data_IF_626304423100
#
_entry.id   IF_626304423100
#
_cell.length_a   1.000
_cell.length_b   1.000
_cell.length_c   1.000
_cell.angle_alpha   90.00
_cell.angle_beta   90.00
_cell.angle_gamma   90.00
#
_symmetry.space_group_name_H-M   'P 1'
#
loop_
_entity.id
_entity.type
_entity.pdbx_description
1 polymer ?
#
# COMPACT_ATOMS: atom_id res chain seq x y z
N UNK A 1 -27.84 -7.65 63.77
CA UNK A 1 -26.44 -7.06 63.95
C UNK A 1 -26.48 -5.75 63.01
N UNK A 2 -26.71 -4.03 63.81
CA UNK A 2 -26.73 -2.90 62.68
C UNK A 2 -24.96 -2.57 63.05
N UNK A 3 -24.81 -2.24 62.48
CA UNK A 3 -23.44 -1.58 62.52
C UNK A 3 -23.25 -0.33 61.97
N UNK A 4 -23.28 0.29 63.20
CA UNK A 4 -23.17 1.82 63.31
C UNK A 4 -21.60 2.26 62.28
N UNK A 5 -21.86 3.38 61.25
CA UNK A 5 -21.28 3.99 60.16
C UNK A 5 -20.06 5.00 60.72
N UNK A 6 -19.37 4.52 61.34
CA UNK A 6 -18.14 5.83 62.05
C UNK A 6 -18.16 6.92 60.95
N UNK A 7 -18.40 8.20 61.05
CA UNK A 7 -18.00 9.35 60.26
C UNK A 7 -16.30 9.69 59.90
N UNK A 8 -15.96 9.25 58.63
CA UNK A 8 -14.11 10.19 59.06
C UNK A 8 -14.33 11.35 58.73
N UNK A 9 -13.03 11.90 59.23
CA UNK A 9 -12.30 12.93 59.36
C UNK A 9 -12.11 13.47 58.17
N UNK A 10 -12.34 15.03 58.22
CA UNK A 10 -12.21 16.24 57.15
C UNK A 10 -11.23 15.69 56.50
N UNK A 11 -11.34 15.66 55.19
CA UNK A 11 -10.24 15.79 53.95
C UNK A 11 -9.97 17.21 53.60
N UNK A 12 -9.12 18.20 53.76
CA UNK A 12 -9.11 19.02 52.91
C UNK A 12 -8.38 19.00 51.53
N UNK A 13 -9.96 19.72 51.31
CA UNK A 13 -9.92 19.98 49.65
C UNK A 13 -8.51 20.99 49.03
N UNK A 14 -7.59 20.70 48.31
CA UNK A 14 -7.17 21.32 47.90
C UNK A 14 -7.73 22.73 47.00
N UNK A 15 -7.30 24.02 47.20
CA UNK A 15 -7.55 25.22 46.44
C UNK A 15 -7.84 25.28 45.40
N UNK A 16 -6.77 24.54 44.35
CA UNK A 16 -6.68 24.49 43.28
C UNK A 16 -7.23 23.59 42.48
N UNK A 17 -8.36 23.70 42.10
CA UNK A 17 -9.34 23.22 41.08
C UNK A 17 -9.58 24.51 40.09
N UNK A 18 -9.09 24.33 38.52
CA UNK A 18 -9.26 24.75 37.49
C UNK A 18 -10.78 25.31 37.13
N UNK A 19 -11.29 26.26 36.92
CA UNK A 19 -12.68 26.57 36.65
C UNK A 19 -13.49 25.69 35.64
N UNK A 20 -14.73 25.48 36.17
CA UNK A 20 -15.47 24.46 35.49
C UNK A 20 -15.81 25.61 33.86
N UNK A 21 -15.75 25.19 32.93
CA UNK A 21 -16.59 25.78 31.93
C UNK A 21 -18.02 25.39 31.59
N UNK A 22 -18.69 25.34 32.68
CA UNK A 22 -20.15 25.55 32.07
C UNK A 22 -20.59 26.51 32.59
N UNK A 23 -20.41 27.97 31.56
CA UNK A 23 -20.92 29.42 31.25
C UNK A 23 -20.93 29.93 30.14
N UNK A 24 -21.25 29.13 29.27
CA UNK A 24 -22.30 29.59 27.73
C UNK A 24 -23.52 29.65 28.08
N UNK A 25 -24.23 31.01 28.55
CA UNK A 25 -25.14 31.62 29.22
C UNK A 25 -26.15 31.13 27.63
N UNK A 26 -27.18 30.88 28.03
CA UNK A 26 -28.59 30.84 27.08
C UNK A 26 -28.96 32.04 27.26
N UNK A 27 -29.11 33.19 26.28
CA UNK A 27 -29.87 34.19 26.02
C UNK A 27 -30.96 33.68 25.32
N UNK A 28 -32.27 34.08 26.07
CA UNK A 28 -33.46 33.76 25.71
C UNK A 28 -34.01 34.98 25.14
N UNK A 29 -34.26 35.13 23.83
CA UNK A 29 -34.84 36.01 23.34
C UNK A 29 -35.95 35.57 22.92
N UNK A 30 -37.36 36.32 23.06
CA UNK A 30 -38.63 35.39 22.07
C UNK A 30 -38.55 36.23 20.67
N UNK A 31 -38.17 35.02 19.70
CA UNK A 31 -38.57 35.75 18.56
C UNK A 31 -40.11 34.42 18.26
N UNK A 32 -41.07 35.33 17.13
CA UNK A 32 -42.20 35.20 16.88
C UNK A 32 -42.38 34.20 15.94
N UNK A 33 -42.97 32.62 15.95
CA UNK A 33 -43.09 31.41 14.86
C UNK A 33 -44.13 32.37 13.98
N UNK A 34 -43.55 32.47 12.31
CA UNK A 34 -44.15 32.45 11.59
C UNK A 34 -44.15 30.91 10.79
N UNK A 35 -45.42 30.35 10.86
CA UNK A 35 -45.38 29.32 9.63
C UNK A 35 -45.26 29.13 8.20
N UNK A 36 -44.29 29.16 7.49
CA UNK A 36 -44.40 28.99 6.00
C UNK A 36 -43.21 27.77 5.47
N UNK A 37 -44.19 27.00 4.57
CA UNK A 37 -43.73 26.50 3.24
C UNK A 37 -42.66 25.37 2.96
N UNK A 38 -42.66 24.38 3.18
CA UNK A 38 -42.14 22.91 2.84
C UNK A 38 -41.99 23.40 1.65
N UNK A 39 -40.30 23.02 1.27
CA UNK A 39 -39.83 23.12 0.08
C UNK A 39 -39.80 21.87 -0.86
N UNK A 40 -40.12 21.73 -2.08
CA UNK A 40 -40.42 20.55 -2.74
C UNK A 40 -39.85 19.65 -3.28
N UNK A 41 -39.63 17.93 -3.60
CA UNK A 41 -38.36 17.43 -3.82
C UNK A 41 -37.71 17.80 -5.02
N UNK A 42 -36.38 17.75 -4.94
CA UNK A 42 -35.90 17.94 -6.53
C UNK A 42 -35.84 16.49 -7.21
N UNK A 43 -36.89 17.04 -8.74
CA UNK A 43 -36.74 15.93 -9.29
C UNK A 43 -35.70 15.54 -10.35
N UNK A 44 -35.45 14.44 -11.42
CA UNK A 44 -34.48 14.03 -11.40
C UNK A 44 -34.32 14.31 -12.63
N UNK A 45 -33.17 15.13 -12.60
CA UNK A 45 -32.71 16.17 -14.07
C UNK A 45 -31.41 15.02 -14.65
N UNK A 46 -32.02 14.45 -15.62
CA UNK A 46 -31.92 14.74 -16.95
C UNK A 46 -30.21 14.06 -17.08
N UNK A 47 -30.20 13.50 -17.87
CA UNK A 47 -28.69 13.04 -19.00
C UNK A 47 -28.17 14.40 -19.65
N UNK A 48 -27.59 15.26 -19.95
CA UNK A 48 -26.79 15.68 -21.05
C UNK A 48 -26.56 15.47 -22.29
N UNK A 49 -27.44 15.45 -23.02
CA UNK A 49 -27.75 15.23 -24.60
C UNK A 49 -26.37 15.85 -25.12
N UNK A 50 -25.65 14.94 -25.99
CA UNK A 50 -24.40 15.22 -26.92
C UNK A 50 -25.26 16.50 -28.06
N UNK A 51 -24.23 17.26 -28.20
CA UNK A 51 -24.35 18.37 -29.38
C UNK A 51 -23.97 17.42 -30.54
N UNK A 52 -25.36 17.72 -31.76
CA UNK A 52 -25.55 17.10 -32.74
C UNK A 52 -24.15 17.04 -33.68
N UNK A 53 -23.61 16.68 -34.03
CA UNK A 53 -22.44 16.48 -35.39
C UNK A 53 -22.98 17.08 -36.51
N UNK A 54 -22.23 18.22 -37.13
CA UNK A 54 -22.30 18.83 -38.36
C UNK A 54 -22.11 17.54 -39.69
N UNK A 55 -22.82 17.25 -40.19
CA UNK A 55 -22.43 16.05 -41.46
C UNK A 55 -22.26 17.78 -42.73
N UNK A 56 -21.25 17.71 -43.26
CA UNK A 56 -20.95 18.11 -44.61
C UNK A 56 -20.91 17.43 -46.13
N UNK A 57 -22.06 17.34 -46.52
CA UNK A 57 -22.23 16.93 -48.05
C UNK A 57 -20.44 17.57 -49.00
N UNK A 58 -20.47 16.87 -49.75
CA UNK A 58 -19.29 17.63 -50.63
C UNK A 58 -19.79 18.27 -52.00
N UNK A 59 -19.48 19.82 -51.61
CA UNK A 59 -19.61 20.62 -53.46
C UNK A 59 -17.68 20.87 -53.76
N UNK A 60 -17.92 20.41 -55.32
CA UNK A 60 -16.90 20.52 -55.70
C UNK A 60 -16.83 21.98 -56.56
N UNK A 61 -15.79 22.57 -56.84
CA UNK A 61 -15.62 23.38 -57.59
C UNK A 61 -14.20 23.18 -58.53
N UNK A 62 -14.42 22.96 -59.93
CA UNK A 62 -13.89 23.18 -60.88
C UNK A 62 -13.25 24.53 -60.71
N UNK A 63 -11.94 24.76 -60.64
CA UNK A 63 -11.44 25.93 -60.85
C UNK A 63 -9.76 26.15 -60.87
N UNK A 64 -9.64 26.45 -62.18
CA UNK A 64 -8.16 26.53 -62.63
C UNK A 64 -6.95 27.67 -62.48
N UNK A 65 -6.00 27.01 -62.27
CA UNK A 65 -4.41 27.57 -62.08
C UNK A 65 -3.31 28.12 -60.93
N UNK A 66 -2.59 27.95 -60.99
CA UNK A 66 -0.99 28.50 -60.17
C UNK A 66 -1.12 29.10 -59.66
N UNK A 67 -0.55 28.74 -58.13
CA UNK A 67 0.95 28.48 -57.96
C UNK A 67 1.44 27.84 -57.13
N UNK A 68 2.63 27.16 -57.41
CA UNK A 68 3.42 26.35 -56.64
C UNK A 68 3.92 27.07 -55.34
N UNK A 69 3.26 26.75 -54.10
CA UNK A 69 3.82 26.82 -52.95
C UNK A 69 3.88 25.37 -52.20
N UNK A 70 4.95 24.63 -52.56
CA UNK A 70 5.62 23.72 -52.02
C UNK A 70 5.76 23.51 -50.28
N UNK A 71 4.30 23.20 -49.74
CA UNK A 71 4.77 22.90 -48.34
C UNK A 71 5.10 21.95 -47.96
N UNK A 72 5.84 22.08 -47.08
CA UNK A 72 6.84 21.02 -46.57
C UNK A 72 5.82 20.09 -45.30
N UNK A 73 5.57 19.34 -45.88
CA UNK A 73 4.44 18.21 -44.84
C UNK A 73 5.36 16.79 -44.02
N UNK A 74 6.57 17.11 -44.34
CA UNK A 74 6.91 16.14 -44.45
C UNK A 74 8.03 15.69 -43.24
N UNK A 75 8.06 17.15 -41.90
CA UNK A 75 8.98 17.19 -40.81
C UNK A 75 8.89 16.20 -39.78
N UNK A 76 7.35 15.82 -39.85
CA UNK A 76 6.65 15.04 -38.68
C UNK A 76 7.20 13.56 -38.34
N UNK A 77 8.57 13.53 -38.86
CA UNK A 77 8.82 11.63 -38.78
C UNK A 77 9.87 11.93 -37.94
N UNK A 78 11.35 13.24 -38.73
CA UNK A 78 11.99 12.93 -38.27
C UNK A 78 12.58 13.38 -36.68
N UNK A 79 11.72 13.92 -36.19
CA UNK A 79 11.66 14.09 -34.51
C UNK A 79 11.59 12.68 -33.93
N UNK A 80 10.45 11.98 -34.00
CA UNK A 80 9.97 10.74 -33.55
C UNK A 80 11.31 9.66 -33.79
N UNK A 81 12.08 9.48 -34.74
CA UNK A 81 13.20 8.80 -35.32
C UNK A 81 14.34 9.53 -34.29
N UNK A 82 15.00 10.40 -33.97
CA UNK A 82 15.58 10.77 -33.43
C UNK A 82 15.27 10.60 -31.65
N UNK A 83 14.40 10.86 -32.01
CA UNK A 83 13.92 10.37 -30.33
C UNK A 83 14.11 8.62 -29.71
N UNK A 84 13.43 7.53 -30.77
CA UNK A 84 13.53 6.22 -30.89
C UNK A 84 15.21 5.75 -30.95
N UNK A 85 16.33 7.18 -31.53
CA UNK A 85 17.36 6.24 -31.52
C UNK A 85 18.12 6.72 -30.20
N UNK A 86 18.31 7.53 -29.61
CA UNK A 86 18.38 8.12 -28.26
C UNK A 86 17.44 7.40 -27.16
N UNK A 87 16.42 6.86 -27.45
CA UNK A 87 15.89 6.08 -26.56
C UNK A 87 16.69 4.57 -26.47
N UNK A 88 16.54 3.86 -27.85
CA UNK A 88 17.94 3.33 -28.13
C UNK A 88 19.25 2.67 -27.22
N UNK A 89 20.05 4.16 -27.86
CA UNK A 89 20.82 4.18 -27.33
C UNK A 89 21.23 4.30 -25.78
N UNK A 90 20.43 5.32 -24.86
CA UNK A 90 20.11 5.08 -23.53
C UNK A 90 19.94 3.64 -22.85
N UNK A 91 18.90 2.71 -23.53
CA UNK A 91 18.56 1.07 -22.97
C UNK A 91 20.04 0.67 -23.60
N UNK A 92 20.34 1.00 -24.20
CA UNK A 92 22.08 0.06 -24.44
C UNK A 92 23.09 0.12 -23.23
N UNK A 93 23.34 1.31 -22.59
CA UNK A 93 24.39 1.94 -21.91
C UNK A 93 23.37 1.51 -20.62
N UNK A 94 22.24 1.71 -20.31
CA UNK A 94 21.63 1.06 -18.85
C UNK A 94 22.03 -0.25 -18.90
N UNK A 95 21.60 -1.03 -19.77
CA UNK A 95 21.63 -2.83 -20.33
C UNK A 95 23.37 -2.96 -19.57
N UNK A 96 24.11 -2.22 -20.28
CA UNK A 96 25.46 -2.52 -19.89
C UNK A 96 26.00 -2.01 -18.28
N UNK A 97 25.47 -1.18 -18.04
CA UNK A 97 25.19 -0.90 -16.21
C UNK A 97 24.93 -2.10 -15.51
N UNK A 98 23.63 -2.03 -15.64
CA UNK A 98 23.46 -3.43 -14.67
C UNK A 98 24.27 -4.70 -15.29
N UNK A 99 24.03 -5.08 -16.46
CA UNK A 99 25.17 -6.68 -16.50
C UNK A 99 26.59 -6.54 -15.44
N UNK A 100 26.87 -4.81 -15.56
CA UNK A 100 28.17 -4.50 -15.30
C UNK A 100 28.10 -3.91 -13.60
N UNK A 101 27.52 -4.44 -12.88
CA UNK A 101 26.74 -3.94 -11.36
C UNK A 101 28.25 -3.70 -10.46
N UNK A 102 29.29 -4.63 -11.03
CA UNK A 102 30.34 -4.23 -9.90
C UNK A 102 31.52 -3.24 -9.78
N UNK A 103 31.01 -2.58 -11.19
CA UNK A 103 31.51 -0.62 -11.51
C UNK A 103 31.62 0.01 -10.91
N UNK A 104 32.47 1.17 -10.67
CA UNK A 104 32.44 1.96 -9.68
C UNK A 104 31.12 2.78 -9.97
N UNK A 105 30.61 3.10 -8.40
CA UNK A 105 29.15 3.97 -8.65
C UNK A 105 29.19 5.18 -8.95
N UNK A 106 30.26 5.78 -8.68
CA UNK A 106 30.28 7.18 -9.02
C UNK A 106 30.17 7.32 -10.44
N UNK A 107 31.02 6.73 -11.48
CA UNK A 107 30.81 6.14 -12.86
C UNK A 107 29.59 5.93 -13.34
N UNK A 108 28.61 5.01 -12.70
CA UNK A 108 27.33 4.55 -12.82
C UNK A 108 26.54 5.86 -12.55
N UNK A 109 26.38 6.27 -11.86
CA UNK A 109 25.85 8.01 -11.56
C UNK A 109 26.13 8.58 -12.87
N UNK A 110 27.24 8.85 -12.92
CA UNK A 110 27.70 9.60 -14.36
C UNK A 110 26.93 9.21 -15.52
N UNK A 111 27.46 8.14 -15.67
CA UNK A 111 26.28 7.70 -17.04
C UNK A 111 24.87 8.01 -17.00
N UNK A 112 24.30 7.43 -15.75
CA UNK A 112 22.90 8.08 -15.83
C UNK A 112 22.54 9.50 -15.84
N UNK A 113 23.35 10.03 -15.31
CA UNK A 113 23.10 11.78 -15.67
C UNK A 113 23.10 12.39 -16.37
N UNK A 114 24.01 11.32 -17.74
CA UNK A 114 24.21 11.54 -19.03
C UNK A 114 23.08 11.37 -19.60
N UNK A 115 22.80 9.91 -19.40
CA UNK A 115 21.35 9.88 -20.18
C UNK A 115 20.16 10.67 -20.11
N UNK A 116 20.59 10.86 -19.20
CA UNK A 116 19.15 12.36 -17.91
C UNK A 116 18.71 13.71 -19.02
N UNK A 117 20.36 13.65 -19.26
CA UNK A 117 20.57 14.83 -19.98
C UNK A 117 20.44 15.04 -21.36
N UNK A 118 20.82 13.78 -21.89
CA UNK A 118 20.29 13.31 -23.54
C UNK A 118 18.85 13.19 -23.37
N UNK A 119 18.29 12.44 -22.85
CA UNK A 119 16.61 12.40 -22.67
C UNK A 119 15.99 13.82 -23.00
N UNK A 120 16.50 14.68 -21.71
CA UNK A 120 15.66 15.94 -21.70
C UNK A 120 15.90 16.39 -22.83
N UNK A 121 17.19 16.53 -23.30
CA UNK A 121 17.24 16.88 -24.96
C UNK A 121 16.29 16.90 -25.71
N UNK A 122 16.26 15.83 -25.63
CA UNK A 122 14.68 15.40 -26.50
C UNK A 122 13.18 15.18 -26.16
N UNK A 123 13.25 15.56 -25.55
CA UNK A 123 11.72 15.98 -24.65
C UNK A 123 11.60 14.47 -23.93
N UNK A 124 12.48 13.36 -23.76
CA UNK A 124 11.77 12.01 -23.40
C UNK A 124 12.03 12.37 -21.71
N UNK A 125 10.91 11.85 -21.48
CA UNK A 125 11.99 11.42 -19.72
C UNK A 125 12.02 10.50 -19.46
N UNK A 126 13.64 9.95 -18.75
CA UNK A 126 14.05 9.29 -18.22
C UNK A 126 13.45 8.28 -17.84
N UNK A 127 12.77 8.36 -16.77
CA UNK A 127 11.98 7.67 -16.11
C UNK A 127 11.34 7.06 -17.00
N UNK A 128 10.37 7.34 -17.68
CA UNK A 128 9.89 6.11 -18.30
C UNK A 128 10.54 5.04 -19.12
N UNK A 129 12.18 5.86 -19.80
CA UNK A 129 12.73 4.79 -20.33
C UNK A 129 13.60 3.72 -19.08
N UNK A 130 13.30 4.25 -17.95
CA UNK A 130 14.16 3.20 -17.00
C UNK A 130 13.07 2.24 -16.54
N UNK A 131 11.71 1.94 -16.77
CA UNK A 131 10.82 1.83 -16.46
C UNK A 131 10.03 0.46 -17.84
N UNK A 132 10.71 0.99 -19.13
CA UNK A 132 10.33 -0.29 -20.21
C UNK A 132 11.36 -1.29 -20.56
N UNK A 133 10.50 -2.28 -20.65
CA UNK A 133 10.68 -3.61 -20.65
C UNK A 133 11.68 -3.98 -22.08
N UNK A 134 12.79 -3.15 -21.51
CA UNK A 134 14.27 -3.31 -22.26
C UNK A 134 15.26 -4.43 -22.61
N UNK A 135 15.23 -5.45 -21.53
CA UNK A 135 16.28 -6.41 -21.23
C UNK A 135 15.14 -7.26 -20.80
N UNK A 136 15.20 -8.44 -22.14
CA UNK A 136 14.25 -9.49 -22.18
C UNK A 136 13.18 -9.95 -21.63
N UNK A 137 12.73 -8.75 -21.67
CA UNK A 137 10.84 -9.05 -21.09
C UNK A 137 10.57 -7.66 -20.11
N UNK A 138 12.07 -7.69 -19.44
CA UNK A 138 11.92 -6.46 -18.20
C UNK A 138 12.09 -5.80 -18.31
N UNK A 139 11.88 -4.69 -17.29
CA UNK A 139 12.44 -3.23 -16.80
C UNK A 139 14.29 -3.37 -16.34
N UNK A 140 14.94 -2.05 -16.71
CA UNK A 140 16.59 -2.27 -15.80
C UNK A 140 16.59 -2.44 -14.37
N UNK A 141 15.03 -1.88 -13.78
CA UNK A 141 15.22 -1.89 -12.77
C UNK A 141 15.01 -3.52 -12.53
N UNK A 142 14.12 -4.28 -12.39
CA UNK A 142 13.97 -5.32 -12.53
C UNK A 142 15.22 -6.10 -12.68
N UNK A 143 16.21 -6.28 -13.39
CA UNK A 143 17.36 -6.78 -13.32
C UNK A 143 18.34 -6.13 -12.42
N UNK A 144 18.43 -4.89 -12.37
CA UNK A 144 19.17 -4.32 -11.03
C UNK A 144 19.16 -4.77 -9.87
N UNK A 145 17.65 -5.54 -9.30
CA UNK A 145 17.30 -5.80 -7.93
C UNK A 145 18.01 -7.46 -8.64
N UNK A 146 17.56 -8.18 -9.36
CA UNK A 146 18.32 -9.79 -9.99
C UNK A 146 19.73 -10.04 -9.73
N UNK A 147 20.54 -8.67 -10.38
CA UNK A 147 21.93 -9.03 -10.73
C UNK A 147 22.68 -8.55 -9.14
N UNK A 148 21.53 -7.60 -8.00
CA UNK A 148 22.35 -7.49 -6.89
C UNK A 148 22.94 -8.03 -6.47
N UNK A 149 24.52 -8.10 -5.93
CA UNK A 149 25.01 -9.00 -5.17
C UNK A 149 24.47 -9.24 -3.32
N UNK A 150 24.45 -10.64 -2.88
CA UNK A 150 23.90 -11.06 -1.93
C UNK A 150 24.72 -9.28 -0.76
N UNK A 151 23.81 -8.80 0.84
CA UNK A 151 24.04 -8.20 0.95
C UNK A 151 25.20 -8.38 2.26
N UNK A 152 25.56 -9.26 2.01
CA UNK A 152 26.65 -9.87 3.39
C UNK A 152 28.07 -9.30 2.37
N UNK A 153 28.09 -9.20 1.41
CA UNK A 153 29.55 -8.13 0.48
C UNK A 153 29.44 -7.35 0.37
N UNK A 154 28.08 -6.30 0.54
CA UNK A 154 28.24 -5.10 -0.05
C UNK A 154 28.87 -4.62 1.06
N UNK A 155 29.73 -4.20 1.42
CA UNK A 155 30.44 -3.16 2.47
C UNK A 155 30.75 -1.92 1.85
N UNK A 156 29.60 -1.13 2.62
CA UNK A 156 29.60 0.38 2.18
C UNK A 156 29.52 0.93 1.09
N UNK A 157 29.11 0.38 -0.31
CA UNK A 157 28.83 1.17 -1.56
C UNK A 157 27.55 1.37 -1.75
N UNK A 158 26.68 2.88 -2.28
CA UNK A 158 25.97 3.21 -2.58
C UNK A 158 25.11 2.00 -3.68
N UNK A 159 24.03 1.64 -3.52
CA UNK A 159 23.63 0.26 -4.84
C UNK A 159 23.53 1.29 -5.72
N UNK A 160 23.34 0.70 -7.36
CA UNK A 160 23.28 1.52 -8.45
C UNK A 160 21.58 1.46 -8.35
N UNK A 161 21.26 0.63 -7.82
CA UNK A 161 19.15 0.26 -7.95
C UNK A 161 18.91 1.61 -7.22
N UNK A 162 19.31 1.96 -6.05
CA UNK A 162 19.12 3.30 -5.36
C UNK A 162 19.43 4.38 -6.70
N UNK A 163 20.04 4.43 -7.36
CA UNK A 163 20.25 5.19 -8.46
C UNK A 163 19.55 5.79 -9.65
N UNK A 164 19.50 4.03 -9.94
CA UNK A 164 18.33 4.07 -11.14
C UNK A 164 17.13 4.62 -10.73
N UNK A 165 16.35 3.75 -9.27
CA UNK A 165 15.11 4.61 -8.32
C UNK A 165 14.96 5.76 -8.91
N UNK A 166 16.13 6.68 -8.09
CA UNK A 166 16.25 8.40 -8.02
C UNK A 166 15.82 9.20 -9.64
N UNK A 167 16.23 8.14 -10.51
CA UNK A 167 15.86 8.48 -11.95
C UNK A 167 14.83 8.61 -12.24
N UNK A 168 14.21 7.05 -12.00
CA UNK A 168 12.55 6.29 -12.22
C UNK A 168 11.63 6.38 -11.56
N UNK A 169 11.78 7.64 -10.50
CA UNK A 169 10.47 7.64 -9.61
C UNK A 169 9.79 9.24 -10.81
N UNK A 170 8.60 8.95 -10.35
CA UNK A 170 7.90 8.30 -9.56
C UNK A 170 7.23 6.92 -10.64
N UNK A 171 7.99 5.54 -9.88
CA UNK A 171 7.19 4.66 -10.43
C UNK A 171 5.77 4.00 -10.28
N UNK A 172 5.64 3.54 -11.77
CA UNK A 172 3.93 3.29 -12.40
C UNK A 172 3.67 1.88 -11.39
N UNK A 173 2.59 1.22 -11.42
CA UNK A 173 1.82 0.43 -10.71
C UNK A 173 2.55 -0.65 -11.28
N UNK A 174 2.52 -0.96 -12.78
CA UNK A 174 3.11 -2.30 -13.95
C UNK A 174 4.79 -2.55 -13.23
N UNK A 175 5.78 -1.18 -13.51
CA UNK A 175 6.89 -1.33 -12.55
C UNK A 175 7.38 -1.89 -11.14
N UNK A 176 6.12 -1.31 -10.12
CA UNK A 176 6.08 -1.63 -8.74
C UNK A 176 5.84 -3.35 -8.86
N UNK A 177 5.14 -3.68 -9.94
CA UNK A 177 4.39 -4.93 -9.90
C UNK A 177 5.85 -6.18 -10.27
N UNK A 178 6.27 -5.48 -11.22
CA UNK A 178 7.90 -5.71 -11.57
C UNK A 178 8.61 -6.30 -10.40
N UNK A 179 8.77 -5.00 -9.58
CA UNK A 179 9.78 -4.88 -8.61
C UNK A 179 9.90 -6.18 -7.53
N UNK A 180 8.51 -6.21 -7.21
CA UNK A 180 7.64 -6.99 -6.79
C UNK A 180 8.15 -8.65 -7.21
N UNK A 181 8.04 -8.93 -8.32
CA UNK A 181 8.45 -9.53 -8.80
C UNK A 181 9.91 -10.16 -8.51
N UNK A 182 10.54 -9.47 -9.21
CA UNK A 182 12.34 -9.69 -8.78
C UNK A 182 12.66 -10.05 -7.69
N UNK A 183 12.10 -9.07 -6.40
CA UNK A 183 11.94 -9.50 -5.23
C UNK A 183 11.92 -11.12 -4.71
N UNK A 184 10.70 -11.37 -5.14
CA UNK A 184 10.10 -12.92 -5.03
C UNK A 184 11.39 -13.82 -5.64
N UNK A 185 11.50 -13.77 -6.95
CA UNK A 185 12.13 -14.13 -8.08
C UNK A 185 13.89 -14.56 -7.07
N UNK A 186 14.12 -13.34 -6.46
CA UNK A 186 15.16 -13.38 -5.35
C UNK A 186 15.02 -14.19 -3.75
N UNK A 187 14.05 -13.95 -3.71
CA UNK A 187 13.59 -14.18 -2.21
C UNK A 187 13.93 -13.60 -1.36
N UNK A 188 14.46 -11.98 -1.82
CA UNK A 188 15.06 -10.98 -0.73
C UNK A 188 13.84 -10.44 0.29
N UNK A 189 13.26 -10.93 1.02
CA UNK A 189 12.52 -10.17 1.52
C UNK A 189 13.26 -8.72 2.44
N UNK A 190 14.27 -8.53 3.31
CA UNK A 190 15.14 -7.97 3.02
C UNK A 190 14.97 -6.12 2.37
N UNK A 191 15.39 -6.54 1.13
CA UNK A 191 15.64 -5.68 0.37
C UNK A 191 14.26 -5.06 -0.11
N UNK A 192 13.40 -6.17 -0.26
CA UNK A 192 11.86 -5.95 -0.34
C UNK A 192 11.14 -4.89 0.65
N UNK A 193 11.25 -4.70 1.65
CA UNK A 193 11.18 -4.00 3.01
C UNK A 193 11.84 -2.40 2.94
N UNK A 194 13.25 -2.83 2.53
CA UNK A 194 14.28 -1.43 1.91
C UNK A 194 13.25 -0.85 1.22
N UNK A 195 13.08 -1.28 0.11
CA UNK A 195 12.18 -0.39 -1.31
C UNK A 195 11.18 -0.21 -0.95
N UNK A 196 10.25 -0.92 -0.36
CA UNK A 196 8.80 -0.45 0.49
C UNK A 196 8.79 0.72 1.13
N UNK A 197 10.13 1.11 1.82
CA UNK A 197 10.72 2.27 2.68
C UNK A 197 10.56 3.47 1.75
N UNK A 198 10.98 3.13 0.69
CA UNK A 198 11.54 4.47 -0.14
C UNK A 198 10.10 4.81 -0.25
N UNK A 199 10.16 6.65 -0.63
CA UNK A 199 9.26 6.94 -1.42
C UNK A 199 9.33 6.79 -3.13
N UNK A 200 9.93 6.38 -3.47
CA UNK A 200 9.60 5.47 -5.21
C UNK A 200 8.62 4.54 -5.16
N UNK A 201 8.14 3.97 -4.30
CA UNK A 201 7.77 2.87 -4.46
C UNK A 201 6.47 2.57 -3.21
N UNK A 202 6.28 3.68 -2.10
CA UNK A 202 4.96 3.68 -1.51
C UNK A 202 4.71 5.18 -1.17
N UNK A 203 4.51 5.75 -2.14
CA UNK A 203 4.44 7.11 -1.96
C UNK A 203 3.30 7.59 -0.73
N UNK A 204 3.24 8.03 0.55
CA UNK A 204 2.38 8.29 1.36
C UNK A 204 1.28 9.04 0.60
N UNK A 205 -0.15 9.05 1.19
CA UNK A 205 -1.47 9.30 0.45
C UNK A 205 -1.12 11.09 1.28
N UNK A 206 -1.69 11.84 0.84
CA UNK A 206 -1.37 13.21 1.02
C UNK A 206 -2.70 13.50 2.62
N UNK A 207 -3.53 12.48 2.70
CA UNK A 207 -4.48 12.59 4.03
C UNK A 207 -3.16 12.18 5.15
N UNK A 208 -2.69 10.69 4.74
CA UNK A 208 -2.07 10.25 6.06
C UNK A 208 -0.58 10.88 6.50
N UNK A 209 -0.53 11.53 5.43
CA UNK A 209 0.62 12.69 5.36
C UNK A 209 0.74 13.61 6.65
N UNK A 210 -0.55 14.77 5.77
CA UNK A 210 -1.04 15.91 6.82
C UNK A 210 -1.47 15.58 8.42
N UNK A 211 -2.33 13.85 8.87
CA UNK A 211 -2.96 13.46 9.68
C UNK A 211 -1.84 12.56 10.53
N UNK A 212 -0.76 11.89 10.03
CA UNK A 212 0.13 11.13 10.96
C UNK A 212 1.35 12.26 11.28
N UNK A 213 1.87 13.34 10.52
CA UNK A 213 2.45 14.68 11.31
C UNK A 213 4.39 13.53 10.21
N UNK A 214 4.88 14.79 9.08
CA UNK A 214 5.80 14.62 8.79
C UNK A 214 7.19 14.10 10.19
N UNK A 215 7.79 13.23 10.00
CA UNK A 215 8.15 11.94 9.50
C UNK A 215 7.18 10.81 9.76
N UNK A 216 6.53 10.09 9.92
CA UNK A 216 5.95 8.60 10.13
C UNK A 216 6.91 7.94 9.92
N UNK A 217 7.46 7.16 11.34
CA UNK A 217 8.40 5.82 11.01
C UNK A 217 7.74 4.77 10.42
N UNK A 218 8.44 3.88 9.27
CA UNK A 218 7.64 3.05 8.48
C UNK A 218 7.70 1.97 9.32
N UNK A 219 6.34 0.99 8.96
CA UNK A 219 6.53 0.04 9.69
C UNK A 219 7.15 -0.87 9.33
N UNK A 220 7.54 -2.05 10.76
CA UNK A 220 8.72 -2.97 10.23
C UNK A 220 7.98 -4.29 10.29
N UNK A 221 8.54 -5.34 9.60
CA UNK A 221 8.67 -6.81 9.02
C UNK A 221 9.72 -7.31 9.00
N UNK A 222 9.65 -8.30 9.94
CA UNK A 222 10.66 -9.80 9.47
C UNK A 222 10.09 -10.90 9.55
N UNK A 223 10.77 -11.63 8.91
CA UNK A 223 10.01 -12.89 8.53
C UNK A 223 11.27 -14.32 8.91
N UNK A 224 10.76 -14.96 10.05
CA UNK A 224 11.37 -15.78 10.36
C UNK A 224 10.70 -17.54 9.59
N UNK A 225 11.59 -17.89 8.84
CA UNK A 225 11.27 -19.01 8.65
C UNK A 225 11.22 -20.31 9.33
N UNK A 226 10.94 -21.16 9.59
CA UNK A 226 11.32 -21.71 10.56
C UNK A 226 11.59 -23.47 9.91
N UNK A 227 13.22 -23.58 10.74
CA UNK A 227 13.91 -24.63 10.27
C UNK A 227 12.93 -26.08 10.19
N UNK A 228 13.24 -26.88 9.31
CA UNK A 228 12.27 -28.12 9.53
C UNK A 228 11.30 -28.17 9.14
N UNK A 229 10.42 -27.35 9.17
CA UNK A 229 8.70 -27.26 8.69
C UNK A 229 8.38 -26.86 7.41
N UNK A 230 8.29 -27.72 6.44
CA UNK A 230 8.46 -27.38 5.08
C UNK A 230 7.05 -26.03 4.75
N UNK A 231 7.31 -25.27 4.51
CA UNK A 231 6.13 -24.01 4.22
C UNK A 231 5.52 -23.40 5.69
N UNK A 232 6.02 -23.31 7.00
CA UNK A 232 5.94 -22.90 7.94
C UNK A 232 6.72 -21.52 7.92
N UNK A 233 6.45 -20.32 8.46
CA UNK A 233 6.74 -19.31 8.77
C UNK A 233 5.79 -18.42 9.87
N UNK A 234 7.24 -16.93 9.99
CA UNK A 234 6.24 -16.19 11.51
C UNK A 234 7.04 -14.90 11.09
N UNK A 235 5.94 -13.96 10.58
CA UNK A 235 5.86 -12.42 10.37
C UNK A 235 5.83 -11.92 11.60
N UNK A 236 7.01 -11.21 12.07
CA UNK A 236 7.15 -10.23 13.08
C UNK A 236 6.67 -9.03 13.01
N UNK A 237 5.60 -8.25 13.39
CA UNK A 237 4.93 -7.21 12.44
C UNK A 237 4.86 -5.95 13.26
N UNK A 238 5.32 -5.04 13.20
CA UNK A 238 5.33 -3.55 13.81
C UNK A 238 4.42 -2.32 12.94
N UNK A 239 3.35 -2.14 13.10
CA UNK A 239 2.89 -1.36 12.42
C UNK A 239 2.70 -0.16 13.41
N UNK A 240 3.12 0.98 13.04
CA UNK A 240 3.04 2.76 13.76
C UNK A 240 1.84 3.10 13.67
N UNK A 241 2.05 3.93 14.45
CA UNK A 241 0.72 4.48 14.55
C UNK A 241 -0.80 3.96 14.15
N UNK A 242 -1.01 3.13 14.50
CA UNK A 242 -1.98 1.90 13.92
C UNK A 242 -3.43 2.43 14.43
N UNK A 243 -4.05 2.67 15.73
CA UNK A 243 -5.29 3.00 15.80
C UNK A 243 -5.43 4.31 15.39
N UNK A 244 -4.21 5.57 14.98
CA UNK A 244 -4.59 6.55 14.03
C UNK A 244 -4.94 6.34 12.91
N UNK A 245 -4.13 5.27 11.78
CA UNK A 245 -3.93 5.06 11.00
C UNK A 245 -5.40 4.29 10.53
N UNK A 246 -5.90 3.28 11.46
CA UNK A 246 -7.49 2.67 11.52
C UNK A 246 -8.65 3.44 11.39
N UNK A 247 -8.62 4.40 11.92
CA UNK A 247 -9.50 5.12 12.60
C UNK A 247 -9.82 6.45 11.46
N UNK A 248 -8.41 6.89 10.79
CA UNK A 248 -8.40 8.07 9.59
C UNK A 248 -8.04 7.54 8.50
N UNK A 249 -7.35 6.69 8.15
CA UNK A 249 -7.14 5.86 6.92
C UNK A 249 -8.00 4.99 6.51
N UNK A 250 -8.48 4.68 7.54
CA UNK A 250 -9.10 2.86 7.52
C UNK A 250 -8.94 1.83 6.77
N UNK A 251 -7.09 1.87 6.75
CA UNK A 251 -6.44 0.79 6.44
C UNK A 251 -5.22 0.98 6.60
N UNK A 252 -4.63 -0.49 7.06
CA UNK A 252 -3.36 -0.30 7.02
C UNK A 252 -2.90 -1.82 6.29
N UNK A 253 -1.66 -1.95 5.19
CA UNK A 253 -1.50 -2.42 4.44
C UNK A 253 -0.27 -3.23 4.99
N UNK A 254 0.37 -4.26 5.11
CA UNK A 254 1.13 -4.87 5.31
C UNK A 254 1.76 -5.98 4.37
N UNK A 255 3.08 -5.59 3.32
CA UNK A 255 3.24 -6.38 2.28
C UNK A 255 4.91 -7.36 2.72
N UNK A 256 4.82 -8.56 2.56
CA UNK A 256 6.36 -9.23 2.91
C UNK A 256 6.08 -10.75 1.88
N UNK A 257 7.67 -11.11 1.91
CA UNK A 257 8.10 -11.82 0.99
C UNK A 257 8.38 -13.26 2.36
N UNK A 258 7.13 -14.58 1.93
CA UNK A 258 7.83 -15.82 2.51
C UNK A 258 7.45 -17.20 2.03
N UNK A 259 8.67 -18.12 2.16
CA UNK A 259 8.16 -19.00 1.14
C UNK A 259 7.58 -19.21 -0.27
N UNK A 260 8.73 -18.13 -0.87
CA UNK A 260 8.24 -17.79 -1.92
C UNK A 260 6.91 -17.10 -2.59
N UNK A 261 6.40 -16.82 -2.00
CA UNK A 261 5.31 -16.06 -1.80
C UNK A 261 5.26 -14.67 -1.66
N UNK A 262 4.44 -13.63 -2.52
CA UNK A 262 4.06 -12.06 -1.66
C UNK A 262 3.05 -12.22 -0.81
N UNK A 263 3.00 -12.08 0.41
CA UNK A 263 1.50 -11.82 1.31
C UNK A 263 1.41 -9.97 1.40
N UNK A 264 0.10 -10.16 1.34
CA UNK A 264 -0.72 -9.25 1.91
C UNK A 264 -1.31 -9.16 3.16
N UNK A 265 -1.20 -8.58 4.38
CA UNK A 265 -1.99 -8.60 5.53
C UNK A 265 -2.62 -7.23 5.85
N UNK A 266 -3.56 -6.82 5.75
CA UNK A 266 -4.22 -5.91 5.83
C UNK A 266 -5.42 -6.01 6.69
N UNK A 267 -5.34 -4.71 7.56
CA UNK A 267 -6.12 -4.58 8.94
C UNK A 267 -7.35 -3.20 8.05
N UNK A 268 -8.64 -3.69 7.89
CA UNK A 268 -9.48 -2.33 7.46
C UNK A 268 -10.55 -1.99 8.21
N UNK A 269 -10.84 -1.20 8.25
CA UNK A 269 -12.38 -0.46 8.97
C UNK A 269 -13.39 -0.47 7.25
N UNK A 270 -14.48 -0.97 7.67
CA UNK A 270 -15.44 -1.42 6.10
C UNK A 270 -15.73 -0.28 6.38
N UNK A 271 -15.86 0.72 5.18
CA UNK A 271 -16.92 1.66 4.90
C UNK A 271 -18.59 1.40 4.23
N UNK A 272 -18.12 0.12 3.54
CA UNK A 272 -19.36 -0.37 3.18
C UNK A 272 -19.32 -2.04 3.50
N UNK A 273 -20.74 -2.64 3.32
CA UNK A 273 -20.96 -3.93 4.21
C UNK A 273 -20.05 -4.77 2.67
N UNK A 274 -19.50 -5.85 2.65
CA UNK A 274 -18.49 -6.43 2.29
C UNK A 274 -18.54 -8.07 1.88
N UNK A 275 -18.20 -8.84 0.79
CA UNK A 275 -17.92 -10.30 1.23
C UNK A 275 -16.38 -10.45 0.92
N UNK A 276 -15.68 -11.35 1.89
CA UNK A 276 -14.58 -11.82 1.75
C UNK A 276 -14.03 -13.13 2.13
N UNK A 277 -13.52 -13.96 1.19
CA UNK A 277 -13.15 -15.25 1.40
C UNK A 277 -15.16 -15.67 1.57
N UNK A 278 -16.04 -15.57 1.16
CA UNK A 278 -17.64 -15.75 1.16
C UNK A 278 -17.89 -15.48 2.46
N UNK A 279 -16.91 -14.61 3.27
CA UNK A 279 -18.12 -14.45 4.44
C UNK A 279 -18.44 -13.12 4.11
N UNK A 280 -19.71 -12.49 4.76
CA UNK A 280 -20.18 -11.43 4.78
C UNK A 280 -19.55 -10.19 6.31
N UNK A 281 -19.25 -9.16 5.89
CA UNK A 281 -19.00 -8.10 6.81
C UNK A 281 -19.88 -7.04 6.48
N UNK A 282 -20.29 -6.40 8.14
CA UNK A 282 -20.95 -5.26 7.70
C UNK A 282 -19.92 -4.28 7.94
N UNK A 283 -21.01 -2.99 7.56
CA UNK A 283 -20.01 -1.44 7.67
C UNK A 283 -19.45 -1.18 9.02
N UNK A 284 -18.63 -0.38 9.39
CA UNK A 284 -18.06 0.04 10.75
C UNK A 284 -16.78 -1.23 11.45
N UNK A 285 -17.03 -2.29 10.80
CA UNK A 285 -16.20 -3.48 11.31
C UNK A 285 -14.59 -3.57 11.15
N UNK A 286 -14.04 -3.72 12.14
CA UNK A 286 -12.69 -3.68 11.82
C UNK A 286 -12.17 -5.47 11.66
N UNK A 287 -11.57 -5.66 10.05
CA UNK A 287 -11.59 -6.82 10.01
C UNK A 287 -9.89 -7.00 9.61
N UNK A 288 -9.73 -8.21 10.00
CA UNK A 288 -8.02 -8.52 9.03
C UNK A 288 -8.36 -9.58 7.78
N UNK A 289 -7.52 -9.26 7.38
CA UNK A 289 -7.63 -9.53 5.84
C UNK A 289 -6.00 -10.39 5.37
N UNK A 290 -5.86 -11.98 4.79
CA UNK A 290 -4.55 -12.10 4.42
C UNK A 290 -4.88 -12.49 2.40
N UNK A 291 -3.91 -11.65 2.27
CA UNK A 291 -4.27 -11.96 0.90
C UNK A 291 -2.68 -12.65 -0.12
N UNK A 292 -2.77 -13.38 -1.00
CA UNK A 292 -1.66 -13.56 -1.84
C UNK A 292 -1.50 -12.04 -3.15
N UNK A 293 -0.96 -11.64 -3.31
CA UNK A 293 -0.27 -11.06 -4.26
C UNK A 293 -0.06 -11.05 -5.70
N UNK A 294 0.44 -10.86 -6.58
CA UNK A 294 0.62 -11.05 -8.35
C UNK A 294 1.34 -12.17 -8.32
N UNK A 295 1.91 -12.87 -8.99
CA UNK A 295 3.02 -13.89 -9.33
C UNK A 295 2.88 -14.61 -8.28
N UNK A 296 2.47 -14.50 -7.24
CA UNK A 296 2.50 -16.28 -6.10
C UNK A 296 1.33 -17.05 -6.99
N UNK A 297 2.27 -18.42 -6.60
CA UNK A 297 1.45 -19.52 -6.69
C UNK A 297 0.59 -19.42 -5.91
N UNK A 298 -0.75 -20.24 -6.31
CA UNK A 298 -1.93 -20.18 -5.59
C UNK A 298 -1.44 -21.47 -4.06
N UNK A 299 -2.02 -21.48 -3.04
CA UNK A 299 -1.80 -22.27 -1.96
C UNK A 299 -2.83 -22.18 -0.93
N UNK A 300 -2.97 -23.34 -0.52
CA UNK A 300 -3.37 -23.15 1.36
C UNK A 300 -2.93 -22.85 2.09
N UNK A 301 -3.45 -21.90 2.73
CA UNK A 301 -2.64 -21.58 4.63
C UNK A 301 -3.77 -22.29 5.94
N UNK A 302 -3.31 -22.18 6.51
CA UNK A 302 -3.75 -22.17 8.38
C UNK A 302 -2.47 -21.39 8.69
N UNK A 303 -2.83 -20.07 9.16
CA UNK A 303 -2.24 -18.98 10.10
C UNK A 303 -3.09 -18.81 11.17
N UNK A 304 -2.79 -18.09 11.88
CA UNK A 304 -2.91 -17.44 13.53
C UNK A 304 -2.50 -16.24 13.28
N UNK A 305 -3.17 -14.87 13.23
CA UNK A 305 -2.73 -13.55 14.02
C UNK A 305 -2.37 -13.65 15.64
N UNK A 306 -1.63 -13.21 16.21
CA UNK A 306 -1.09 -13.37 17.67
C UNK A 306 -0.86 -12.32 17.74
N UNK A 307 -1.49 -11.15 18.99
CA UNK A 307 -1.05 -9.50 19.42
C UNK A 307 -0.83 -9.98 20.95
N UNK A 308 0.22 -9.98 21.58
CA UNK A 308 0.26 -9.79 22.46
C UNK A 308 0.44 -8.62 23.96
N UNK A 309 -0.05 -8.92 25.04
CA UNK A 309 -0.16 -7.81 25.32
C UNK A 309 1.04 -7.30 25.95
N UNK A 310 1.45 -6.21 25.78
CA UNK A 310 3.08 -4.99 26.00
C UNK A 310 3.19 -4.82 27.61
N UNK A 311 2.15 -4.76 28.75
CA UNK A 311 2.55 -4.29 29.72
C UNK A 311 2.39 -5.76 30.54
N UNK A 312 2.16 -6.86 30.06
CA UNK A 312 1.91 -7.88 30.71
C UNK A 312 2.34 -9.72 30.54
N UNK A 313 3.50 -9.58 29.91
CA UNK A 313 4.02 -10.73 29.01
C UNK A 313 3.80 -12.52 29.67
N UNK A 314 3.34 -12.64 30.69
CA UNK A 314 3.39 -13.97 31.68
C UNK A 314 2.32 -13.67 32.01
N UNK A 315 1.20 -12.96 31.70
CA UNK A 315 -0.20 -13.45 33.13
C UNK A 315 -1.28 -12.88 31.40
N UNK A 316 -1.37 -12.22 30.88
CA UNK A 316 -2.50 -11.85 30.44
C UNK A 316 -3.36 -12.46 28.87
N UNK A 317 -4.03 -13.14 28.31
CA UNK A 317 -4.69 -13.70 27.49
C UNK A 317 -4.32 -13.08 26.30
N UNK A 318 -3.60 -13.50 25.13
CA UNK A 318 -2.93 -13.21 23.82
C UNK A 318 -4.51 -13.34 22.95
N UNK A 319 -4.10 -12.15 22.26
CA UNK A 319 -5.14 -11.71 20.74
C UNK A 319 -5.08 -12.93 20.29
N UNK A 320 -5.58 -14.00 19.42
CA UNK A 320 -5.35 -14.76 18.87
C UNK A 320 -6.06 -14.56 17.47
N UNK A 321 -6.58 -14.78 16.63
CA UNK A 321 -7.40 -14.56 15.22
C UNK A 321 -6.73 -15.52 14.33
N UNK A 322 -7.75 -16.56 14.12
CA UNK A 322 -7.68 -17.85 13.11
C UNK A 322 -7.82 -17.18 11.68
N UNK A 323 -6.65 -17.18 10.69
CA UNK A 323 -7.07 -16.91 9.45
C UNK A 323 -6.48 -18.13 8.45
N UNK A 324 -7.73 -18.95 7.89
CA UNK A 324 -7.32 -20.09 6.98
C UNK A 324 -7.69 -20.05 6.21
N UNK A 325 -7.39 -20.71 5.06
CA UNK A 325 -8.23 -21.20 3.74
C UNK A 325 -9.11 -21.70 3.96
N UNK A 326 -10.53 -21.85 2.97
CA UNK A 326 -11.81 -22.42 3.72
C UNK A 326 -11.40 -23.37 2.55
N UNK A 327 -12.28 -23.68 1.51
CA UNK A 327 -12.82 -24.70 0.41
C UNK A 327 -12.42 -24.19 -0.71
N UNK A 328 -11.40 -22.89 -0.85
CA UNK A 328 -10.54 -22.21 -2.51
C UNK A 328 -9.10 -22.07 -2.08
N UNK A 329 -8.57 -22.24 -2.35
CA UNK A 329 -6.95 -22.18 -2.49
C UNK A 329 -6.92 -20.39 -2.75
N UNK A 330 -6.04 -19.47 -2.08
CA UNK A 330 -5.76 -18.15 -2.33
C UNK A 330 -5.10 -18.10 -3.57
N UNK A 331 -5.27 -17.32 -4.45
CA UNK A 331 -5.12 -16.91 -5.73
C UNK A 331 -4.23 -15.26 -5.87
N UNK A 332 -3.62 -15.68 -6.66
CA UNK A 332 -3.19 -13.91 -6.70
C UNK A 332 -3.96 -13.36 -8.00
N UNK A 333 -5.45 -13.46 -8.47
CA UNK A 333 -6.00 -13.34 -9.11
C UNK A 333 -6.15 -11.74 -9.25
N UNK A 334 -6.26 -10.69 -10.00
CA UNK A 334 -6.90 -10.01 -10.50
C UNK A 334 -7.99 -9.35 -9.22
N UNK A 335 -9.18 -10.40 -8.93
CA UNK A 335 -10.10 -10.47 -7.68
C UNK A 335 -9.05 -10.54 -6.63
N UNK A 336 -8.96 -9.89 -5.40
CA UNK A 336 -7.97 -10.71 -4.67
C UNK A 336 -8.85 -11.93 -4.01
N UNK A 337 -8.46 -12.96 -4.40
CA UNK A 337 -8.85 -14.45 -3.37
C UNK A 337 -8.24 -13.95 -2.23
N UNK A 338 -8.99 -14.05 -1.01
CA UNK A 338 -8.52 -12.82 -0.09
C UNK A 338 -9.57 -13.94 1.56
N UNK A 339 -8.74 -14.09 2.38
CA UNK A 339 -9.52 -14.37 3.40
C UNK A 339 -9.96 -13.22 4.91
N UNK A 340 -10.33 -13.34 5.43
CA UNK A 340 -11.20 -12.61 6.37
C UNK A 340 -11.22 -12.90 7.87
N UNK A 341 -11.03 -12.07 8.73
CA UNK A 341 -11.39 -12.48 10.21
C UNK A 341 -12.14 -11.24 10.49
N UNK A 342 -13.32 -10.95 11.55
CA UNK A 342 -13.61 -9.70 12.28
C UNK A 342 -13.06 -9.56 13.27
N UNK A 343 -12.32 -8.53 14.01
CA UNK A 343 -11.93 -8.50 15.30
C UNK A 343 -13.07 -8.60 16.23
N UNK A 344 -14.25 -8.47 15.70
CA UNK A 344 -15.20 -8.69 16.83
C UNK A 344 -15.56 -10.28 17.50
N UNK A 345 -15.08 -11.19 16.43
CA UNK A 345 -14.75 -12.72 16.50
C UNK A 345 -14.27 -12.72 17.63
N UNK A 346 -13.35 -11.74 18.74
CA UNK A 346 -12.37 -12.31 19.76
C UNK A 346 -12.84 -10.97 20.69
N UNK A 347 -13.16 -10.98 21.73
CA UNK A 347 -13.33 -10.01 23.04
C UNK A 347 -12.22 -9.39 23.22
N UNK A 348 -10.96 -10.31 23.08
CA UNK A 348 -9.86 -9.08 23.06
C UNK A 348 -9.01 -8.43 21.76
N UNK A 349 -10.06 -9.43 20.65
CA UNK A 349 -9.34 -8.61 19.73
C UNK A 349 -10.29 -6.96 19.25
N UNK A 350 -10.83 -7.16 19.58
CA UNK A 350 -11.77 -6.00 19.49
C UNK A 350 -11.54 -4.70 20.55
N UNK A 351 -11.29 -4.98 21.63
CA UNK A 351 -10.23 -4.24 22.44
C UNK A 351 -9.22 -2.97 21.48
N UNK A 352 -8.22 -3.78 20.41
CA UNK A 352 -7.93 -2.66 19.59
C UNK A 352 -8.17 -1.43 19.27
N UNK A 353 -9.57 -1.47 19.15
CA UNK A 353 -10.35 -0.51 18.45
C UNK A 353 -10.43 0.73 19.81
N UNK A 354 -10.48 0.48 21.20
CA UNK A 354 -10.50 1.60 21.81
C UNK A 354 -9.03 2.28 22.33
N UNK A 355 -8.82 3.48 22.60
CA UNK A 355 -7.67 4.27 23.06
C UNK A 355 -7.01 3.53 24.15
N UNK A 356 -7.17 3.00 25.16
CA UNK A 356 -6.45 2.49 26.52
C UNK A 356 -6.61 0.75 26.16
N UNK A 357 -6.34 0.51 24.83
CA UNK A 357 -6.13 -1.09 24.75
C UNK A 357 -4.97 -1.11 25.27
N UNK A 358 -4.31 -2.19 25.91
CA UNK A 358 -3.07 -3.09 26.86
C UNK A 358 -2.37 -3.77 25.70
N UNK A 359 -3.18 -3.75 24.56
CA UNK A 359 -2.25 -4.55 23.14
C UNK A 359 -1.64 -3.66 22.47
N UNK A 360 -1.82 -2.01 22.62
CA UNK A 360 -1.28 -1.28 22.08
C UNK A 360 -0.30 -0.30 22.90
N UNK A 361 1.16 -0.19 22.26
CA UNK A 361 2.26 0.27 22.94
C UNK A 361 2.09 1.89 23.55
N UNK A 362 2.65 2.60 24.49
CA UNK A 362 2.68 3.61 24.74
C UNK A 362 3.12 4.76 23.51
N UNK A 363 3.44 4.01 22.55
CA UNK A 363 4.05 4.84 21.08
C UNK A 363 3.23 4.71 20.29
N UNK A 364 1.79 4.39 20.21
CA UNK A 364 0.78 3.49 19.31
C UNK A 364 0.98 3.27 18.86
N UNK A 365 2.19 1.97 18.67
CA UNK A 365 2.16 1.04 17.83
C UNK A 365 1.69 -0.32 18.28
N UNK A 366 0.94 -1.07 16.78
CA UNK A 366 0.57 -2.71 17.29
C UNK A 366 2.16 -3.33 17.37
N UNK A 367 2.38 -4.50 18.27
CA UNK A 367 2.83 -5.50 17.75
C UNK A 367 2.36 -6.55 17.51
N UNK A 368 2.58 -7.09 16.60
CA UNK A 368 2.01 -8.44 16.08
C UNK A 368 2.42 -9.67 15.41
N UNK A 369 2.34 -10.92 15.73
CA UNK A 369 2.99 -12.21 15.11
C UNK A 369 1.92 -12.70 14.60
N UNK A 370 2.34 -13.02 12.81
CA UNK A 370 1.63 -13.70 11.94
C UNK A 370 2.74 -14.97 11.84
N UNK A 371 1.50 -16.01 12.39
CA UNK A 371 2.34 -17.65 12.21
C UNK A 371 1.78 -18.16 11.00
N UNK A 372 2.16 -18.87 10.09
CA UNK A 372 1.26 -19.21 9.04
C UNK A 372 2.15 -20.69 8.57
N UNK A 373 1.40 -21.40 8.38
CA UNK A 373 2.15 -23.06 7.72
C UNK A 373 1.39 -22.89 6.24
N UNK A 374 1.66 -23.05 4.94
CA UNK A 374 1.11 -23.41 4.11
C UNK A 374 0.56 -25.20 4.07
N UNK A 375 -0.38 -25.34 3.94
CA UNK A 375 -1.17 -26.97 4.09
C UNK A 375 -0.98 -27.50 2.57
N UNK A 376 -0.68 -28.76 2.41
CA UNK A 376 -0.99 -29.41 1.67
C UNK A 376 -2.65 -30.10 0.71
N UNK A 377 -3.09 -29.95 -0.05
CA UNK A 377 -4.01 -30.26 -0.73
C UNK A 377 -4.99 -31.28 0.21
N UNK A 378 -4.15 -31.99 0.79
CA UNK A 378 -4.11 -33.92 0.98
C UNK A 378 -4.66 -33.73 2.58
N UNK A 379 -4.40 -32.63 3.46
CA UNK A 379 -4.09 -32.40 4.87
C UNK A 379 -5.35 -31.70 4.86
N UNK A 380 -6.51 -31.77 3.92
CA UNK A 380 -8.18 -30.64 4.50
C UNK A 380 -8.57 -31.72 4.95
N UNK A 381 -8.43 -32.60 6.34
CA UNK A 381 -9.38 -33.74 7.11
C UNK A 381 -10.85 -33.15 6.59
N UNK A 382 -11.51 -34.23 5.70
CA UNK A 382 -12.61 -34.79 5.09
C UNK A 382 -13.60 -34.75 6.02
N UNK A 383 -14.02 -33.50 7.11
CA UNK A 383 -14.85 -33.41 7.86
C UNK A 383 -16.11 -33.64 6.95
N UNK A 384 -16.35 -35.34 7.44
CA UNK A 384 -17.78 -35.65 7.08
C UNK A 384 -19.11 -35.28 7.92
N UNK A 385 -19.59 -34.50 7.10
CA UNK A 385 -21.13 -34.24 7.99
C UNK A 385 -21.77 -35.08 8.52
#
# INVERSE_FOLDING_TARGET
>A
MIIDKTSLPNDPTPEEAPPSYDTIQSNAGPSSYTPNEKPPPPNPYTLPSSPPSPNPSPLTPKGKASTKTSSSWFGFGQASRVSKEVKATVHGLVRDLVQNADSDMASSLAILESCSQACAAHGIPLSSVLQDKSIEGHSSIYWAIIKRPSSQSARHGSDLLNGILSFASPLTEVTIAEVRTACLDTSNQQLFQQLRKSAAFAPLSGPEQILLGTPVPPDDIEIDEVAGDQGAFVAHLRVVAFQKRMRVAKHVHLEFIARGRIWRLSFVNLDSSRVVGGKHFDKGKWIVILALLEHSPPTWIDSRLVVEDVRSPKQKPTVELRIRSGMDQLKSSSYPSAIGVSLEESLMASSLQYEDSSYINPDGSLYARLEAKLVRSDDTECIIC
#
